data_IF_508130558764
#
_entry.id   IF_508130558764
#
_cell.length_a   1.000
_cell.length_b   1.000
_cell.length_c   1.000
_cell.angle_alpha   90.00
_cell.angle_beta   90.00
_cell.angle_gamma   90.00
#
_symmetry.space_group_name_H-M   'P 1'
#
loop_
_entity.id
_entity.type
_entity.pdbx_description
1 polymer ?
#
# COMPACT_ATOMS: atom_id res chain seq x y z
N UNK A 1 15.07 13.57 20.48
CA UNK A 1 14.60 12.51 19.91
C UNK A 1 15.71 11.79 19.04
N UNK A 2 16.39 10.19 19.48
CA UNK A 2 17.39 9.80 18.65
C UNK A 2 17.14 10.25 17.07
N UNK A 3 17.84 9.87 16.01
CA UNK A 3 18.66 9.98 15.27
C UNK A 3 17.79 8.15 14.37
N UNK A 4 17.80 7.82 14.88
CA UNK A 4 17.17 6.03 14.51
C UNK A 4 15.62 6.13 14.71
N UNK A 5 15.09 6.25 16.17
CA UNK A 5 13.53 6.98 16.11
C UNK A 5 13.14 8.11 15.46
N UNK A 6 13.54 9.03 14.81
CA UNK A 6 13.15 9.75 13.48
C UNK A 6 13.29 9.18 12.57
N UNK A 7 13.89 8.25 11.63
CA UNK A 7 13.73 7.15 10.94
C UNK A 7 12.00 6.43 11.34
N UNK A 8 12.40 5.68 11.91
CA UNK A 8 11.31 4.37 12.38
C UNK A 8 9.76 5.81 11.86
N UNK A 9 9.72 6.68 12.61
CA UNK A 9 8.76 7.65 12.66
C UNK A 9 8.07 8.15 10.84
N UNK A 10 9.47 8.48 10.37
CA UNK A 10 8.91 8.69 9.27
C UNK A 10 8.99 7.42 8.24
N UNK A 11 9.57 6.53 7.89
CA UNK A 11 8.65 4.73 7.57
C UNK A 11 7.45 4.57 8.01
N UNK A 12 7.05 5.28 9.30
CA UNK A 12 5.84 4.29 9.74
C UNK A 12 4.62 5.42 8.51
N UNK A 13 5.08 6.60 8.47
CA UNK A 13 4.27 7.22 7.89
C UNK A 13 4.42 7.16 5.85
N UNK A 14 5.18 6.76 5.91
CA UNK A 14 5.09 6.45 4.40
C UNK A 14 4.71 5.62 4.12
N UNK A 15 4.81 4.36 5.33
CA UNK A 15 3.80 3.05 5.16
C UNK A 15 2.41 3.34 5.18
N UNK A 16 1.69 4.39 6.41
CA UNK A 16 0.54 4.67 6.16
C UNK A 16 -0.29 5.98 5.22
N UNK A 17 1.02 6.18 4.60
CA UNK A 17 0.46 6.62 2.98
C UNK A 17 0.25 6.05 1.86
N UNK A 18 1.34 5.06 1.83
CA UNK A 18 1.07 3.43 1.02
C UNK A 18 -0.32 2.75 1.48
N UNK A 19 -0.73 2.70 2.41
CA UNK A 19 -2.42 2.06 2.56
C UNK A 19 -3.24 2.77 2.16
N UNK A 20 -3.16 4.34 2.06
CA UNK A 20 -4.65 5.24 1.89
C UNK A 20 -4.31 5.37 -0.06
N UNK A 21 -2.75 5.64 -0.48
CA UNK A 21 -3.05 5.32 -1.91
C UNK A 21 -3.43 3.79 -2.67
N UNK A 22 -3.28 3.08 -1.98
CA UNK A 22 -3.76 1.57 -2.14
C UNK A 22 -5.28 1.64 -2.42
N UNK A 23 -6.36 1.62 -1.43
CA UNK A 23 -7.26 2.45 -1.36
C UNK A 23 -7.53 2.91 -2.33
N UNK A 24 -7.54 4.39 -2.60
CA UNK A 24 -8.21 5.07 -3.53
C UNK A 24 -7.30 4.45 -5.22
N UNK A 25 -6.38 3.97 -5.23
CA UNK A 25 -5.93 3.29 -6.37
C UNK A 25 -6.99 2.27 -7.02
N UNK A 26 -6.94 1.58 -5.91
CA UNK A 26 -8.45 -0.17 -5.73
C UNK A 26 -9.92 0.84 -6.51
N UNK A 27 -9.94 1.80 -5.34
CA UNK A 27 -11.56 1.96 -5.27
C UNK A 27 -11.52 2.75 -6.84
N UNK A 28 -10.85 3.43 -7.42
CA UNK A 28 -10.84 4.52 -8.23
C UNK A 28 -11.13 3.51 -9.62
N UNK A 29 -10.20 2.49 -9.59
CA UNK A 29 -10.20 1.40 -10.86
C UNK A 29 -11.12 0.42 -10.64
N UNK A 30 -11.60 0.03 -9.61
CA UNK A 30 -12.83 -0.80 -9.77
C UNK A 30 -14.25 0.21 -10.13
N UNK A 31 -14.62 1.27 -9.97
CA UNK A 31 -15.16 2.48 -10.16
C UNK A 31 -15.58 2.18 -11.80
N UNK A 32 -14.19 2.58 -11.96
CA UNK A 32 -13.58 2.38 -13.70
C UNK A 32 -14.40 0.83 -14.22
N UNK A 33 -13.85 0.08 -13.72
CA UNK A 33 -14.05 -1.08 -14.07
C UNK A 33 -15.55 -1.47 -14.08
N UNK A 34 -16.15 -0.96 -13.34
CA UNK A 34 -17.75 -1.56 -13.00
C UNK A 34 -18.17 -0.15 -13.72
N UNK A 35 -18.22 0.74 -14.51
CA UNK A 35 -18.32 1.54 -15.73
C UNK A 35 -18.18 0.51 -16.81
N UNK A 36 -17.08 0.49 -16.77
CA UNK A 36 -16.89 -0.64 -18.57
C UNK A 36 -17.55 -2.08 -18.58
N UNK A 37 -18.04 -2.35 -17.59
CA UNK A 37 -18.72 -3.61 -17.43
C UNK A 37 -20.25 -3.22 -17.96
N UNK A 38 -20.63 -2.12 -17.58
CA UNK A 38 -21.91 -1.84 -17.54
C UNK A 38 -22.43 -0.96 -18.89
N UNK A 39 -21.40 -0.49 -19.59
CA UNK A 39 -21.57 0.60 -20.90
C UNK A 39 -20.17 0.18 -21.94
N UNK A 40 -19.33 -0.10 -21.56
CA UNK A 40 -17.83 -0.13 -22.62
C UNK A 40 -18.39 -1.79 -23.52
N UNK A 41 -19.16 -2.42 -22.75
CA UNK A 41 -19.17 -3.71 -23.08
C UNK A 41 -17.46 -4.82 -22.72
N UNK A 42 -17.17 -4.44 -21.55
CA UNK A 42 -15.84 -4.92 -20.57
C UNK A 42 -16.35 -6.30 -20.51
N UNK A 43 -15.49 -7.41 -20.57
CA UNK A 43 -15.64 -8.54 -20.32
C UNK A 43 -15.27 -8.81 -18.63
N UNK A 44 -14.29 -8.22 -18.36
CA UNK A 44 -13.40 -8.76 -16.79
C UNK A 44 -13.97 -7.84 -15.72
N UNK A 45 -14.30 -8.43 -14.37
CA UNK A 45 -14.96 -8.36 -13.73
C UNK A 45 -14.49 -7.31 -12.87
N UNK A 46 -15.53 -6.41 -12.70
CA UNK A 46 -14.48 -4.93 -11.59
C UNK A 46 -13.34 -5.28 -10.42
N UNK A 47 -13.75 -6.68 -9.56
CA UNK A 47 -13.26 -7.47 -8.75
C UNK A 47 -11.23 -7.56 -9.37
N UNK A 48 -10.95 -7.47 -10.06
CA UNK A 48 -9.90 -8.08 -10.55
C UNK A 48 -9.21 -6.46 -10.35
N UNK A 49 -9.83 -5.39 -10.10
CA UNK A 49 -8.54 -3.97 -9.77
C UNK A 49 -8.06 -4.25 -8.34
N UNK A 50 -8.29 -5.39 -7.62
CA UNK A 50 -7.55 -5.86 -6.32
C UNK A 50 -6.15 -6.09 -6.72
N UNK A 51 -6.05 -6.55 -8.04
CA UNK A 51 -4.69 -6.69 -8.13
C UNK A 51 -3.74 -5.65 -7.84
N UNK A 52 -4.12 -4.31 -8.32
CA UNK A 52 -3.56 -3.19 -7.59
C UNK A 52 -3.33 -2.98 -6.45
N UNK A 53 -3.79 -3.67 -5.16
CA UNK A 53 -3.17 -3.77 -4.00
C UNK A 53 -1.86 -4.29 -3.79
N UNK A 54 -1.51 -5.41 -4.18
CA UNK A 54 -0.56 -6.47 -4.52
C UNK A 54 1.42 -5.28 -4.24
N UNK A 55 1.57 -4.27 -5.26
CA UNK A 55 2.58 -3.51 -5.17
C UNK A 55 2.94 -3.10 -3.53
N UNK A 56 1.21 -2.33 -3.23
CA UNK A 56 1.11 -1.35 -1.54
C UNK A 56 1.43 -2.56 -0.69
N UNK A 57 1.10 -3.57 -0.71
CA UNK A 57 1.10 -4.26 0.47
C UNK A 57 2.31 -5.16 0.20
N UNK A 58 3.11 -5.01 -0.65
CA UNK A 58 4.45 -5.76 -0.59
C UNK A 58 5.47 -4.56 -0.12
N UNK A 59 5.25 -3.16 -0.31
CA UNK A 59 5.83 -2.08 -0.27
C UNK A 59 5.61 -1.71 1.53
N UNK A 60 4.13 -2.16 1.93
CA UNK A 60 4.39 -2.26 3.69
C UNK A 60 4.88 -2.76 4.11
N UNK A 61 4.91 -4.34 3.74
CA UNK A 61 5.91 -5.42 4.49
C UNK A 61 7.34 -5.00 4.32
N UNK A 62 7.95 -4.29 2.96
CA UNK A 62 9.12 -4.05 3.13
C UNK A 62 9.50 -3.13 4.34
N UNK A 63 8.50 -1.92 4.60
CA UNK A 63 8.76 -0.76 6.00
C UNK A 63 8.36 -1.45 6.66
N UNK A 64 7.88 -2.61 7.34
CA UNK A 64 7.23 -3.40 8.50
C UNK A 64 9.26 -4.18 9.32
N UNK A 65 9.47 -4.22 7.86
CA UNK A 65 10.67 -5.64 7.24
C UNK A 65 12.17 -4.62 8.45
N UNK A 66 12.07 -3.01 7.72
CA UNK A 66 13.54 -2.03 8.31
C UNK A 66 13.71 -1.92 9.31
N UNK A 67 11.94 -1.52 9.79
CA UNK A 67 11.35 -1.03 11.11
C UNK A 67 12.31 -2.15 11.84
N UNK A 68 12.09 -3.38 11.97
CA UNK A 68 12.30 -4.55 12.47
C UNK A 68 13.98 -4.61 12.40
N UNK A 69 14.50 -4.54 11.55
CA UNK A 69 15.71 -4.29 11.35
C UNK A 69 16.86 -3.68 12.55
N UNK A 70 16.18 -2.32 12.61
CA UNK A 70 16.42 -1.47 13.03
C UNK A 70 16.25 -1.31 14.28
N UNK A 71 15.26 -1.73 14.96
CA UNK A 71 14.45 -1.66 15.82
C UNK A 71 15.36 -2.68 17.04
N UNK A 72 15.85 -4.10 16.15
CA UNK A 72 16.95 -4.88 16.35
C UNK A 72 18.21 -4.89 16.84
N UNK A 73 19.18 -3.85 15.84
CA UNK A 73 20.35 -2.38 16.28
C UNK A 73 20.22 -1.88 17.20
N UNK A 74 18.94 -2.11 18.46
CA UNK A 74 18.86 -0.63 19.26
C UNK A 74 18.59 -1.19 20.73
N UNK A 75 18.93 -3.01 20.64
CA UNK A 75 18.60 -3.72 21.95
C UNK A 75 19.60 -4.03 21.76
N UNK A 76 20.67 -4.24 21.17
CA UNK A 76 22.41 -4.36 20.83
C UNK A 76 23.21 -3.10 21.51
#
# INVERSE_FOLDING_TARGET
MNNKQRIIKTIKIVAYLFSYMMVTVVAFNYGYMYYAVKFDGASAPPNVSFIFAIPFIAAILVCIIIIRIIKKGMKD
#
